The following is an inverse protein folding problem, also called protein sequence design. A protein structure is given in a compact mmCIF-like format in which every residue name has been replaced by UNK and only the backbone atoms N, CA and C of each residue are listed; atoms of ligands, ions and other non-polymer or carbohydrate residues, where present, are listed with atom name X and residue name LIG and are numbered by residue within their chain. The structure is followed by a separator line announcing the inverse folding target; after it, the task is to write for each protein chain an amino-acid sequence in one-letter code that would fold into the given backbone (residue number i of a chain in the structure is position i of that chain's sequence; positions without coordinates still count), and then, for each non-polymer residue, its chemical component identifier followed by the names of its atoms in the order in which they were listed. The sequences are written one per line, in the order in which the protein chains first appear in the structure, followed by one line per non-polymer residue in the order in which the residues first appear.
data_IF_127005104227
#
_entry.id   IF_127005104227
#
_cell.length_a   1.000
_cell.length_b   1.000
_cell.length_c   1.000
_cell.angle_alpha   90.00
_cell.angle_beta   90.00
_cell.angle_gamma   90.00
#
_symmetry.space_group_name_H-M   'P 1'
#
loop_
_entity.id
_entity.type
_entity.pdbx_description
1 polymer ?
#
# COMPACT_ATOMS: atom_id res chain seq x y z
N UNK A 1 -12.57 20.24 6.11
CA UNK A 1 -12.46 18.73 5.07
C UNK A 1 -13.41 17.80 5.32
N UNK A 2 -15.00 17.72 5.73
CA UNK A 2 -16.08 17.15 5.61
C UNK A 2 -17.18 17.55 3.81
N UNK A 3 -16.53 19.16 3.92
CA UNK A 3 -16.92 20.09 2.75
C UNK A 3 -15.92 18.87 1.25
N UNK A 4 -15.24 18.16 1.26
CA UNK A 4 -14.43 17.24 0.25
C UNK A 4 -15.36 16.38 -0.39
N UNK A 5 -16.68 16.15 0.67
CA UNK A 5 -17.22 14.98 0.04
C UNK A 5 -18.59 15.83 -0.34
N UNK A 6 -18.76 17.24 -0.04
CA UNK A 6 -20.08 17.65 -0.70
C UNK A 6 -19.71 18.05 -2.12
N UNK A 7 -20.54 17.47 -2.87
CA UNK A 7 -20.66 17.36 -4.25
C UNK A 7 -19.87 16.24 -5.10
N UNK A 8 -19.54 14.81 -4.63
CA UNK A 8 -19.02 13.97 -5.02
C UNK A 8 -20.37 13.11 -5.64
N UNK A 9 -20.07 12.27 -7.20
CA UNK A 9 -21.59 11.57 -7.19
C UNK A 9 -21.59 10.30 -6.85
N UNK A 10 -22.97 9.86 -6.79
CA UNK A 10 -22.85 8.81 -6.13
C UNK A 10 -21.93 7.53 -6.53
N UNK A 11 -21.67 7.54 -7.29
CA UNK A 11 -20.44 6.34 -8.03
C UNK A 11 -19.39 6.53 -7.39
N UNK A 12 -18.68 7.74 -8.10
CA UNK A 12 -17.35 8.25 -7.55
C UNK A 12 -17.34 8.08 -5.73
N UNK A 13 -18.33 8.52 -5.02
CA UNK A 13 -17.67 8.33 -3.89
C UNK A 13 -17.92 7.27 -3.40
N UNK A 14 -18.99 5.81 -4.03
CA UNK A 14 -19.04 4.36 -3.76
C UNK A 14 -17.35 4.00 -4.36
N UNK A 15 -16.86 4.28 -5.84
CA UNK A 15 -15.44 3.82 -5.63
C UNK A 15 -13.93 4.50 -4.89
N UNK A 16 -14.39 5.79 -4.07
CA UNK A 16 -13.54 6.45 -3.44
C UNK A 16 -13.36 5.37 -1.98
N UNK A 17 -14.53 4.61 -1.86
CA UNK A 17 -14.57 3.86 -0.38
C UNK A 17 -13.86 2.73 -0.70
N UNK A 18 -13.76 1.93 -2.22
CA UNK A 18 -13.45 0.80 -2.04
C UNK A 18 -12.27 0.93 -2.74
N UNK A 19 -11.59 2.52 -2.97
CA UNK A 19 -10.35 2.63 -2.97
C UNK A 19 -9.50 2.08 -2.27
N UNK A 20 -10.43 2.55 -0.71
CA UNK A 20 -9.63 3.02 0.63
C UNK A 20 -9.83 2.01 0.98
N UNK A 21 -10.65 0.66 0.51
CA UNK A 21 -10.56 -0.19 1.70
C UNK A 21 -9.72 -1.30 0.91
N UNK A 22 -9.00 -1.56 -0.93
CA UNK A 22 -8.10 -1.96 -1.07
C UNK A 22 -6.44 -1.25 -0.37
N UNK A 23 -6.59 0.03 -0.32
CA UNK A 23 -5.34 0.99 0.37
C UNK A 23 -4.84 -0.12 1.68
N UNK A 24 -6.23 0.21 2.59
CA UNK A 24 -5.99 -0.38 4.44
C UNK A 24 -5.98 -1.96 4.02
N UNK A 25 -6.34 -2.98 2.90
CA UNK A 25 -5.93 -4.15 2.70
C UNK A 25 -4.60 -4.33 2.40
N UNK A 26 -3.93 -3.39 1.68
CA UNK A 26 -2.53 -3.32 1.32
C UNK A 26 -1.86 -3.45 2.08
N UNK A 27 -1.78 -2.37 2.77
CA UNK A 27 -1.26 -1.69 4.44
C UNK A 27 -1.58 -2.92 5.44
N UNK A 28 -2.54 -3.34 5.26
CA UNK A 28 -2.65 -4.93 6.51
C UNK A 28 -1.86 -5.67 6.33
N UNK A 29 -1.56 -5.71 4.81
CA UNK A 29 -1.04 -7.08 4.37
C UNK A 29 0.47 -6.95 4.43
N UNK A 30 1.34 -5.46 4.23
CA UNK A 30 2.58 -5.00 4.24
C UNK A 30 3.19 -5.16 6.23
N UNK A 31 2.20 -4.98 6.79
CA UNK A 31 1.88 -5.19 7.89
C UNK A 31 2.49 -5.97 8.51
N UNK A 32 2.35 -7.48 8.10
CA UNK A 32 2.15 -8.77 8.31
C UNK A 32 3.58 -8.80 8.55
N UNK A 33 3.71 -8.74 6.94
CA UNK A 33 5.40 -9.17 6.02
C UNK A 33 6.43 -8.40 6.84
N UNK A 34 6.24 -6.76 7.24
CA UNK A 34 7.50 -6.28 7.95
C UNK A 34 7.53 -6.68 9.32
N UNK A 35 6.75 -7.00 10.15
CA UNK A 35 6.38 -7.33 11.35
C UNK A 35 7.12 -8.76 11.60
N UNK A 36 7.08 -9.74 10.51
CA UNK A 36 8.10 -11.14 10.72
C UNK A 36 9.47 -10.32 10.69
N UNK A 37 9.85 -9.60 10.11
CA UNK A 37 11.24 -9.02 9.75
C UNK A 37 11.89 -8.23 10.97
N UNK A 38 10.74 -7.58 11.56
CA UNK A 38 11.05 -6.89 13.01
C UNK A 38 10.74 -7.96 14.20
N UNK A 39 10.06 -8.69 14.56
CA UNK A 39 10.14 -9.70 15.57
C UNK A 39 11.16 -10.86 15.57
N UNK A 40 11.13 -11.33 14.30
CA UNK A 40 12.15 -12.83 14.48
C UNK A 40 12.74 -13.07 15.02
N UNK A 41 13.96 -12.15 15.15
CA UNK A 41 15.08 -12.54 16.36
C UNK A 41 14.56 -12.35 17.69
N UNK A 42 13.55 -11.56 18.39
CA UNK A 42 13.26 -11.46 19.35
C UNK A 42 12.45 -12.76 20.31
N UNK A 43 11.68 -13.29 19.22
CA UNK A 43 11.00 -14.42 19.28
C UNK A 43 12.14 -15.69 19.23
N UNK A 44 12.81 -15.85 18.60
CA UNK A 44 13.74 -17.32 17.99
C UNK A 44 14.96 -16.93 19.73
N UNK A 45 15.50 -16.02 20.09
CA UNK A 45 16.04 -16.32 21.18
C UNK A 45 15.47 -16.49 22.67
N UNK A 46 13.84 -16.25 22.07
CA UNK A 46 12.99 -16.71 23.28
C UNK A 46 13.19 -15.31 24.56
N UNK A 47 13.64 -14.17 23.86
CA UNK A 47 14.04 -12.35 24.65
C UNK A 47 12.50 -12.43 25.01
N UNK A 48 10.92 -12.36 24.02
CA UNK A 48 9.97 -11.94 24.73
C UNK A 48 9.26 -12.99 23.90
N UNK A 49 7.83 -13.07 24.39
CA UNK A 49 6.66 -13.73 24.45
C UNK A 49 6.16 -13.19 22.73
N UNK A 50 5.84 -14.28 21.82
CA UNK A 50 5.36 -13.80 20.38
C UNK A 50 4.00 -12.73 20.44
N UNK A 51 3.63 -12.98 21.25
CA UNK A 51 2.22 -11.75 21.57
C UNK A 51 2.74 -10.57 21.86
N UNK A 52 3.65 -10.03 22.61
CA UNK A 52 3.82 -9.18 23.33
C UNK A 52 4.90 -8.48 21.57
N UNK A 53 6.06 -9.31 21.32
CA UNK A 53 6.62 -8.71 20.43
C UNK A 53 5.97 -8.31 18.71
N UNK A 54 4.40 -8.60 18.98
CA UNK A 54 3.64 -8.26 17.52
C UNK A 54 2.66 -7.30 18.15
N UNK A 55 2.94 -7.05 19.52
CA UNK A 55 2.07 -5.84 19.85
C UNK A 55 2.96 -4.34 20.12
N UNK A 56 4.47 -4.65 20.30
CA UNK A 56 5.13 -3.97 20.33
C UNK A 56 5.75 -3.58 18.76
N UNK A 57 5.82 -4.41 18.07
CA UNK A 57 6.10 -3.59 16.44
C UNK A 57 5.29 -3.03 15.84
N UNK A 58 3.47 -3.32 16.42
CA UNK A 58 2.65 -2.75 15.51
C UNK A 58 2.74 -0.95 16.69
N UNK A 59 2.87 -0.91 17.64
CA UNK A 59 2.96 0.57 18.19
C UNK A 59 4.33 0.65 18.06
N UNK A 60 5.41 0.57 17.39
CA UNK A 60 6.62 1.34 17.13
C UNK A 60 6.68 1.45 15.90
N UNK A 61 5.94 0.57 14.90
CA UNK A 61 5.41 0.85 13.75
C UNK A 61 4.79 2.14 13.22
N UNK A 62 3.69 2.64 14.35
CA UNK A 62 2.83 3.50 14.00
C UNK A 62 3.40 5.04 14.50
N UNK A 63 4.17 4.75 15.90
CA UNK A 63 5.27 5.78 16.20
C UNK A 63 6.34 6.42 15.10
N UNK A 64 7.02 5.72 14.16
CA UNK A 64 7.54 5.33 12.83
C UNK A 64 6.65 6.24 12.18
N UNK A 65 5.56 6.25 11.36
CA UNK A 65 5.01 6.96 10.53
C UNK A 65 5.11 8.00 11.46
N UNK A 66 4.08 9.07 12.35
CA UNK A 66 4.38 9.51 13.17
C UNK A 66 5.08 10.62 13.39
N UNK A 67 6.45 10.18 13.72
CA UNK A 67 7.90 10.57 14.21
C UNK A 67 8.79 10.53 12.84
N UNK A 68 8.58 9.94 11.91
CA UNK A 68 9.38 9.76 10.45
C UNK A 68 8.92 10.68 9.74
N UNK A 69 7.84 11.19 9.38
CA UNK A 69 7.04 11.48 8.33
C UNK A 69 6.29 11.13 7.51
N UNK A 70 6.34 11.88 6.40
CA UNK A 70 5.66 11.73 4.98
C UNK A 70 6.75 11.78 3.29
N UNK A 71 8.36 11.51 4.24
CA UNK A 71 8.89 11.92 2.59
C UNK A 71 8.72 10.88 1.66
N UNK A 72 9.32 9.70 2.20
CA UNK A 72 8.77 8.30 1.22
C UNK A 72 7.38 8.19 0.45
N UNK A 73 6.36 8.66 1.30
CA UNK A 73 5.48 8.80 0.95
C UNK A 73 5.13 10.05 -0.88
N UNK A 74 5.56 11.18 -0.06
CA UNK A 74 5.89 11.85 -1.26
C UNK A 74 7.06 11.51 -2.48
N UNK A 75 7.78 10.97 -2.56
CA UNK A 75 9.18 10.11 -3.23
C UNK A 75 8.07 9.08 -3.98
N UNK A 76 7.22 8.14 -3.38
CA UNK A 76 6.18 7.43 -4.05
C UNK A 76 5.31 8.00 -4.92
N UNK A 77 4.42 9.49 -4.62
CA UNK A 77 3.58 9.82 -5.16
C UNK A 77 4.37 10.83 -6.49
N UNK A 78 5.96 11.23 -6.95
CA UNK A 78 6.51 11.70 -7.49
C UNK A 78 6.97 10.54 -8.44
N UNK A 79 6.22 9.22 -7.97
CA UNK A 79 6.88 8.14 -8.96
C UNK A 79 5.56 7.77 -10.21
N UNK A 80 4.58 7.87 -9.37
CA UNK A 80 3.32 7.94 -10.17
C UNK A 80 3.50 8.56 -11.52
N UNK A 81 2.88 7.76 -12.82
CA UNK A 81 2.20 8.66 -13.63
C UNK A 81 1.92 9.67 -13.73
N UNK A 82 2.18 11.00 -14.32
CA UNK A 82 1.11 12.30 -14.49
C UNK A 82 0.11 12.27 -14.75
N UNK A 83 -0.46 11.46 -15.68
CA UNK A 83 -1.37 11.35 -16.04
C UNK A 83 -2.76 10.34 -15.19
N UNK A 84 -2.00 9.66 -14.48
CA UNK A 84 -2.57 9.11 -13.02
C UNK A 84 -3.23 10.60 -12.08
N UNK A 85 -2.39 11.19 -12.15
CA UNK A 85 -2.82 12.39 -11.02
C UNK A 85 -3.64 13.50 -11.68
N UNK A 86 -3.72 13.33 -13.32
CA UNK A 86 -4.19 14.79 -13.89
C UNK A 86 -6.04 14.21 -13.93
N UNK A 87 -5.91 12.69 -13.92
CA UNK A 87 -7.22 12.04 -14.39
C UNK A 87 -7.68 11.49 -13.59
N UNK A 88 -7.67 11.64 -11.87
CA UNK A 88 -8.28 10.61 -11.19
C UNK A 88 -9.64 10.92 -11.09
N UNK A 89 -9.97 11.11 -11.56
CA UNK A 89 -11.57 11.69 -11.61
C UNK A 89 -12.56 10.53 -13.24
N UNK A 90 -11.58 10.36 -14.13
CA UNK A 90 -11.85 9.08 -15.04
C UNK A 90 -11.82 7.99 -14.78
N UNK A 91 -12.73 6.99 -15.45
CA UNK A 91 -12.37 5.96 -15.37
C UNK A 91 -11.00 5.25 -15.75
N UNK A 92 -10.40 5.67 -16.89
CA UNK A 92 -9.07 5.03 -16.49
C UNK A 92 -7.91 5.88 -15.44
N UNK A 93 -8.09 6.75 -15.41
CA UNK A 93 -7.50 6.79 -13.38
C UNK A 93 -8.11 6.13 -12.40
N UNK A 94 -9.37 5.72 -12.43
CA UNK A 94 -9.13 4.69 -11.33
C UNK A 94 -9.08 3.09 -11.93
N UNK A 95 -9.20 3.13 -13.38
CA UNK A 95 -8.50 1.63 -13.72
C UNK A 95 -6.92 1.32 -13.26
N UNK A 96 -6.23 2.32 -13.69
CA UNK A 96 -4.76 2.28 -13.09
C UNK A 96 -4.64 2.52 -11.69
N UNK A 97 -5.16 3.05 -10.54
CA UNK A 97 -5.09 2.80 -9.61
C UNK A 97 -5.64 1.20 -8.87
N UNK A 98 -6.70 1.03 -9.11
CA UNK A 98 -6.99 -0.45 -9.19
C UNK A 98 -6.54 -1.76 -9.37
N UNK A 99 -5.99 -1.29 -10.82
CA UNK A 99 -4.89 -2.47 -11.56
C UNK A 99 -3.50 -2.68 -10.38
N UNK A 100 -2.62 -1.34 -10.36
CA UNK A 100 -1.61 -1.55 -9.62
C UNK A 100 -2.01 -1.69 -8.11
N UNK A 101 -2.77 -1.68 -7.35
CA UNK A 101 -3.09 -1.88 -5.57
C UNK A 101 -3.33 -3.51 -6.03
N UNK A 102 -4.24 -3.96 -6.80
CA UNK A 102 -4.49 -5.65 -7.05
C UNK A 102 -3.20 -6.59 -7.46
N UNK A 103 -2.55 -6.00 -8.76
CA UNK A 103 -1.52 -6.63 -8.45
C UNK A 103 -0.35 -6.65 -7.42
N UNK A 104 0.10 -5.56 -6.78
CA UNK A 104 0.37 -5.54 -5.89
C UNK A 104 0.32 -6.18 -4.76
N UNK A 105 -1.72 -6.31 -3.82
CA UNK A 105 -2.07 -7.68 -3.07
C UNK A 105 -1.35 -8.96 -3.65
N UNK A 106 -2.07 -8.61 -4.76
CA UNK A 106 -1.94 -10.46 -5.31
C UNK A 106 -0.41 -10.99 -5.09
N UNK A 107 0.90 -10.06 -5.05
CA UNK A 107 1.95 -10.54 -5.34
C UNK A 107 2.16 -10.22 -4.28
N UNK A 108 1.88 -9.89 -2.90
CA UNK A 108 2.69 -9.88 -1.65
C UNK A 108 1.63 -11.12 -1.01
N UNK A 109 0.78 -11.55 -0.68
CA UNK A 109 -0.13 -12.57 -0.76
C UNK A 109 0.11 -13.55 -1.42
N UNK A 110 1.12 -13.29 -2.39
CA UNK A 110 1.54 -15.22 -2.95
C UNK A 110 2.62 -15.22 -2.48
N UNK A 111 4.01 -14.41 -2.61
CA UNK A 111 4.92 -14.31 -1.59
C UNK A 111 5.01 -14.43 0.47
N UNK A 112 3.95 -14.62 0.53
CA UNK A 112 3.56 -14.69 1.72
C UNK A 112 2.95 -15.94 1.87
N UNK A 113 2.16 -16.30 1.11
CA UNK A 113 1.47 -18.17 1.25
C UNK A 113 3.01 -18.90 1.24
N UNK A 114 3.61 -18.60 0.28
CA UNK A 114 4.79 -18.87 -0.25
C UNK A 114 6.38 -19.04 0.96
N UNK A 115 5.87 -18.38 2.18
CA UNK A 115 7.26 -18.04 2.69
C UNK A 115 8.33 -17.45 2.53
N UNK A 116 7.92 -16.34 1.41
CA UNK A 116 9.24 -15.97 0.89
C UNK A 116 9.68 -14.35 1.19
N UNK A 117 10.63 -14.29 2.05
CA UNK A 117 11.10 -12.96 2.45
C UNK A 117 11.09 -12.02 0.94
N UNK A 118 10.02 -11.36 0.72
CA UNK A 118 9.60 -10.07 -0.20
C UNK A 118 9.53 -8.62 -0.48
N UNK A 119 10.20 -7.49 -0.90
CA UNK A 119 9.76 -6.26 -0.43
C UNK A 119 8.97 -6.07 -0.91
N UNK A 120 7.90 -5.29 0.05
CA UNK A 120 6.80 -4.48 -0.16
C UNK A 120 6.74 -3.05 -0.98
N UNK A 121 7.99 -2.61 -0.92
CA UNK A 121 7.87 -1.55 -1.62
C UNK A 121 8.51 -1.31 -3.40
N UNK A 122 9.22 -2.50 -3.06
CA UNK A 122 9.94 -3.20 -4.77
C UNK A 122 8.71 -3.96 -5.54
N UNK A 123 7.36 -4.23 -4.64
CA UNK A 123 5.95 -4.96 -5.19
C UNK A 123 5.18 -3.60 -5.85
N UNK A 124 5.36 -2.35 -5.09
CA UNK A 124 4.58 -1.39 -5.27
C UNK A 124 5.38 -0.70 -6.37
N UNK A 125 6.51 -0.53 -6.37
CA UNK A 125 7.16 -0.07 -7.44
C UNK A 125 7.43 -0.49 -9.05
N UNK A 126 7.68 -1.76 -8.58
CA UNK A 126 7.07 -2.58 -9.93
C UNK A 126 5.84 -2.67 -10.66
N UNK A 127 4.58 -2.96 -9.44
CA UNK A 127 3.33 -2.54 -9.82
C UNK A 127 3.23 -0.91 -11.00
N UNK A 128 3.41 0.14 -10.02
CA UNK A 128 3.63 1.83 -10.69
C UNK A 128 4.52 1.59 -12.41
N UNK A 129 5.33 0.97 -12.24
CA UNK A 129 6.27 0.69 -13.55
C UNK A 129 5.15 -0.24 -14.58
N UNK A 130 4.67 -0.99 -13.86
CA UNK A 130 3.58 -1.65 -14.74
C UNK A 130 2.78 -0.81 -15.94
N UNK A 131 1.96 -0.40 -14.44
CA UNK A 131 0.57 0.42 -15.29
C UNK A 131 1.21 1.95 -15.75
N UNK A 132 2.68 1.97 -15.92
CA UNK A 132 3.03 3.20 -16.59
C UNK A 132 3.38 2.57 -17.74
N UNK A 133 3.75 1.67 -17.95
CA UNK A 133 3.99 1.15 -19.23
C UNK A 133 3.24 0.99 -20.32
N UNK A 134 1.88 -0.11 -19.61
CA UNK A 134 0.43 -0.31 -20.41
C UNK A 134 -0.28 1.49 -20.51
N UNK A 135 -0.42 2.15 -19.82
CA UNK A 135 -0.32 3.78 -20.34
C UNK A 135 0.03 4.44 -21.26
N UNK A 136 1.19 4.06 -21.04
CA UNK A 136 2.13 4.51 -22.63
C UNK A 136 1.89 3.76 -23.59
N UNK A 137 1.91 2.33 -23.71
CA UNK A 137 1.46 1.42 -24.98
C UNK A 137 -0.74 2.20 -25.70
N UNK A 138 -1.09 2.74 -24.66
CA UNK A 138 -2.16 2.85 -24.82
C UNK A 138 -3.01 4.16 -25.08
N UNK A 139 -1.90 4.99 -24.98
CA UNK A 139 -2.35 6.08 -25.42
C UNK A 139 -1.21 6.40 -27.09
#
# INVERSE_FOLDING_TARGET
MLHLFAGLDLHTGLLLLLALAFVLFYEAINGFHDTANAVATVIYTRAMRSQLAVVMAAVFNFFGVLLGGLSVAYAIVHMLPTDLLLNMGSAHGLAMVFSMLLAAIIWNLGTWYFGLPASSSHTLIGAIIGIGLTNAMMT
#
